data_IF_311436344265
#
_entry.id   IF_311436344265
#
_cell.length_a   1.000
_cell.length_b   1.000
_cell.length_c   1.000
_cell.angle_alpha   90.00
_cell.angle_beta   90.00
_cell.angle_gamma   90.00
#
_symmetry.space_group_name_H-M   'P 1'
#
loop_
_entity.id
_entity.type
_entity.pdbx_description
1 polymer ?
#
# COMPACT_ATOMS: atom_id res chain seq x y z
N UNK A 1 18.21 29.71 -6.62
CA UNK A 1 19.39 28.92 -8.06
C UNK A 1 18.85 29.22 -9.51
N UNK A 2 17.32 29.16 -9.92
CA UNK A 2 16.90 29.53 -10.83
C UNK A 2 17.08 31.21 -10.88
N UNK A 3 17.28 31.98 -10.55
CA UNK A 3 17.78 33.07 -10.42
C UNK A 3 18.62 33.32 -10.55
N UNK A 4 19.84 32.71 -10.28
CA UNK A 4 21.67 32.94 -10.63
C UNK A 4 21.25 32.49 -12.14
N UNK A 5 20.19 31.77 -12.76
CA UNK A 5 20.42 31.17 -13.81
C UNK A 5 19.86 32.50 -14.92
N UNK A 6 19.23 33.45 -14.97
CA UNK A 6 18.88 34.77 -15.51
C UNK A 6 19.88 35.56 -15.62
N UNK A 7 20.99 35.80 -14.94
CA UNK A 7 22.47 36.69 -14.98
C UNK A 7 23.32 35.78 -16.01
N UNK A 8 23.49 36.79 -16.57
CA UNK A 8 24.75 35.83 -17.89
C UNK A 8 25.92 37.51 -17.62
N UNK A 9 27.24 36.88 -18.13
CA UNK A 9 28.16 37.71 -18.12
C UNK A 9 29.39 37.95 -16.78
N UNK A 10 29.07 37.54 -16.01
CA UNK A 10 29.77 37.33 -14.96
C UNK A 10 30.47 35.98 -14.63
N UNK A 11 32.13 36.07 -14.46
CA UNK A 11 32.50 34.76 -13.95
C UNK A 11 32.09 34.10 -12.45
N UNK A 12 31.90 34.44 -11.49
CA UNK A 12 31.15 33.99 -10.29
C UNK A 12 30.13 35.07 -10.04
N UNK A 13 28.98 34.12 -9.36
CA UNK A 13 27.74 34.94 -9.16
C UNK A 13 27.43 34.66 -7.53
N UNK A 14 27.61 35.53 -6.57
CA UNK A 14 26.86 35.07 -5.17
C UNK A 14 25.78 35.67 -4.83
N UNK A 15 24.91 35.11 -4.19
CA UNK A 15 23.74 35.39 -3.67
C UNK A 15 23.86 35.77 -2.34
N UNK A 16 23.99 37.48 -2.07
CA UNK A 16 23.67 37.44 -0.71
C UNK A 16 22.05 37.46 -0.01
N UNK A 17 20.77 37.68 -0.74
CA UNK A 17 19.62 37.46 -0.30
C UNK A 17 18.52 36.76 -1.72
N UNK A 18 18.00 36.01 -1.35
CA UNK A 18 16.88 35.29 -1.98
C UNK A 18 15.60 35.82 -1.58
N UNK A 19 14.58 36.64 -2.23
CA UNK A 19 13.37 36.53 -0.80
C UNK A 19 11.87 36.32 -2.46
N UNK A 20 11.21 35.51 -2.38
CA UNK A 20 10.74 34.15 -3.40
C UNK A 20 9.04 34.99 -2.58
N UNK A 21 8.46 35.81 -3.13
CA UNK A 21 6.70 36.03 -2.63
C UNK A 21 6.12 35.47 -3.46
N UNK A 22 5.34 34.36 -3.29
CA UNK A 22 4.21 33.40 -4.16
C UNK A 22 3.01 34.13 -3.74
N UNK A 23 2.62 34.58 -4.93
CA UNK A 23 1.04 35.62 -4.72
C UNK A 23 0.03 34.99 -5.21
N UNK A 24 0.36 34.17 -5.69
CA UNK A 24 -0.82 32.96 -6.55
C UNK A 24 -0.64 31.40 -6.42
N UNK A 25 0.38 31.12 -5.37
CA UNK A 25 0.47 29.82 -5.16
C UNK A 25 -1.44 28.70 -5.13
N UNK A 26 -1.52 28.43 -6.21
CA UNK A 26 -2.87 27.89 -6.30
C UNK A 26 -2.58 26.16 -5.84
N UNK A 27 -3.00 25.74 -5.21
CA UNK A 27 -2.74 24.02 -4.53
C UNK A 27 -3.59 23.19 -5.67
N UNK A 28 -2.93 22.62 -6.33
CA UNK A 28 -2.93 21.74 -7.67
C UNK A 28 -3.36 20.62 -6.53
N UNK A 29 -4.34 20.07 -6.54
CA UNK A 29 -5.21 18.62 -6.71
C UNK A 29 -5.20 17.85 -7.23
N UNK A 30 -4.35 16.33 -6.98
CA UNK A 30 -3.91 15.55 -8.16
C UNK A 30 -4.78 14.18 -7.00
N UNK A 31 -5.62 14.27 -8.49
CA UNK A 31 -6.64 12.95 -7.95
C UNK A 31 -5.43 11.58 -8.68
N UNK A 32 -5.23 10.32 -7.79
CA UNK A 32 -4.91 9.35 -8.21
C UNK A 32 -5.94 8.56 -8.81
N UNK A 33 -5.27 7.71 -9.91
CA UNK A 33 -6.58 6.76 -10.31
C UNK A 33 -6.66 5.62 -9.01
N UNK A 34 -8.09 5.41 -8.25
CA UNK A 34 -8.43 4.48 -7.54
C UNK A 34 -9.94 3.87 -8.07
N UNK A 35 -9.86 2.45 -7.69
CA UNK A 35 -10.71 1.52 -8.25
C UNK A 35 -11.67 1.76 -6.87
N UNK A 36 -13.40 1.92 -7.10
CA UNK A 36 -13.95 1.19 -5.80
C UNK A 36 -15.14 0.23 -6.12
N UNK A 37 -15.15 -1.25 -5.22
CA UNK A 37 -16.38 -2.03 -5.32
C UNK A 37 -16.85 -2.08 -4.56
N UNK A 38 -18.11 -1.95 -4.59
CA UNK A 38 -19.34 -1.80 -3.21
C UNK A 38 -19.63 -3.10 -3.57
N UNK A 39 -20.01 -4.11 -2.91
CA UNK A 39 -20.50 -5.55 -3.01
C UNK A 39 -21.55 -5.69 -1.63
N UNK A 40 -22.70 -5.74 -1.87
CA UNK A 40 -23.89 -6.19 -0.89
C UNK A 40 -24.12 -7.52 -0.72
N UNK A 41 -23.92 -8.02 0.33
CA UNK A 41 -23.91 -9.36 0.99
C UNK A 41 -24.10 -9.80 2.50
N UNK A 42 -25.56 -10.56 2.78
CA UNK A 42 -25.95 -10.91 3.61
C UNK A 42 -26.06 -9.59 4.97
N UNK A 43 -26.30 -8.56 4.29
CA UNK A 43 -26.90 -6.90 4.99
C UNK A 43 -25.47 -6.32 5.30
N UNK A 44 -24.53 -7.07 4.99
CA UNK A 44 -23.36 -6.03 5.35
C UNK A 44 -22.77 -5.14 3.75
N UNK A 45 -22.05 -4.87 3.76
CA UNK A 45 -21.81 -4.20 2.56
C UNK A 45 -19.76 -3.87 2.74
N UNK A 46 -19.46 -4.79 1.39
CA UNK A 46 -18.04 -4.49 1.48
C UNK A 46 -17.47 -3.63 0.60
N UNK A 47 -16.32 -2.78 1.29
CA UNK A 47 -15.64 -1.86 0.08
C UNK A 47 -14.56 -2.21 -0.24
N UNK A 48 -13.95 -2.22 -1.42
CA UNK A 48 -12.76 -2.56 -2.01
C UNK A 48 -12.20 -1.35 -2.80
N UNK A 49 -11.18 -1.21 -2.18
CA UNK A 49 -10.57 0.14 -3.01
C UNK A 49 -8.86 -0.59 -3.56
N UNK A 50 -8.78 -0.21 -5.13
CA UNK A 50 -7.43 -0.39 -5.28
C UNK A 50 -6.58 0.47 -6.07
N UNK A 51 -5.76 0.49 -5.59
CA UNK A 51 -4.45 2.00 -6.32
C UNK A 51 -4.83 1.47 -8.05
N UNK A 52 -4.78 2.32 -9.01
CA UNK A 52 -5.07 1.92 -10.13
C UNK A 52 -3.60 2.04 -10.88
N UNK A 53 -3.00 2.10 -9.98
CA UNK A 53 -1.01 2.52 -10.65
C UNK A 53 -0.52 1.48 -10.73
N UNK A 54 -0.49 0.93 -9.15
CA UNK A 54 -0.10 -0.19 -8.60
C UNK A 54 -0.23 -1.67 -8.44
N UNK A 55 -2.39 -1.34 -8.77
CA UNK A 55 -2.51 -2.44 -8.32
C UNK A 55 -2.91 -3.33 -6.82
N UNK A 56 -2.21 -2.24 -6.14
CA UNK A 56 -1.85 -2.84 -4.77
C UNK A 56 -3.38 -2.44 -3.94
N UNK A 57 -4.17 -3.41 -3.71
CA UNK A 57 -5.76 -4.31 -2.91
C UNK A 57 -5.76 -3.73 -1.54
N UNK A 58 -6.83 -3.14 -1.00
CA UNK A 58 -7.63 -2.81 -0.11
C UNK A 58 -8.98 -3.20 0.41
N UNK A 59 -9.53 -4.13 1.18
CA UNK A 59 -10.50 -3.71 1.61
C UNK A 59 -11.14 -5.48 2.56
N UNK A 60 -12.00 -5.21 3.23
CA UNK A 60 -12.11 -6.48 4.52
C UNK A 60 -12.93 -7.32 3.15
N UNK A 61 -12.12 -8.50 2.78
CA UNK A 61 -12.41 -9.89 2.05
C UNK A 61 -13.55 -10.32 3.50
N UNK A 62 -14.89 -10.98 2.90
CA UNK A 62 -15.45 -11.36 3.60
C UNK A 62 -14.95 -13.11 3.96
N UNK A 63 -13.52 -13.34 4.78
CA UNK A 63 -12.85 -14.36 4.93
C UNK A 63 -14.04 -14.44 6.64
N UNK A 64 -14.03 -15.93 6.52
CA UNK A 64 -14.57 -16.58 7.65
C UNK A 64 -13.09 -17.11 8.71
N UNK A 65 -12.82 -16.40 9.77
CA UNK A 65 -11.83 -16.57 10.72
C UNK A 65 -12.05 -17.97 11.42
N UNK A 66 -13.31 -18.39 11.52
CA UNK A 66 -13.38 -19.41 12.42
C UNK A 66 -13.05 -20.86 11.25
N UNK A 67 -13.23 -20.93 9.91
CA UNK A 67 -13.08 -21.76 8.81
C UNK A 67 -11.40 -22.05 8.83
N UNK A 68 -10.78 -20.70 8.54
CA UNK A 68 -9.55 -20.36 8.16
C UNK A 68 -8.78 -21.13 9.35
N UNK A 69 -9.13 -20.92 10.67
CA UNK A 69 -8.71 -21.61 11.99
C UNK A 69 -9.13 -23.24 12.15
N UNK A 70 -9.98 -23.37 11.55
CA UNK A 70 -10.43 -25.10 11.35
C UNK A 70 -9.41 -25.83 10.62
N UNK A 71 -9.46 -25.37 9.32
CA UNK A 71 -8.41 -25.89 8.37
C UNK A 71 -6.79 -25.79 8.93
N UNK A 72 -6.23 -24.48 9.25
CA UNK A 72 -5.10 -24.45 10.26
C UNK A 72 -4.70 -25.59 11.16
N UNK A 73 -5.67 -25.92 12.26
CA UNK A 73 -5.81 -26.68 13.22
C UNK A 73 -5.66 -28.29 12.63
N UNK A 74 -6.68 -28.71 11.49
CA UNK A 74 -6.87 -30.07 10.74
C UNK A 74 -4.93 -30.14 10.27
N UNK A 75 -5.11 -29.22 9.60
CA UNK A 75 -3.32 -29.47 8.73
C UNK A 75 -2.69 -29.79 9.88
N UNK A 76 -2.77 -29.23 10.80
CA UNK A 76 -1.43 -29.07 11.70
C UNK A 76 -1.24 -30.31 12.68
N UNK A 77 -2.39 -30.70 12.98
CA UNK A 77 -2.52 -31.83 13.84
C UNK A 77 -2.13 -33.42 12.78
N UNK A 78 -2.47 -33.45 11.24
CA UNK A 78 -2.42 -34.42 10.38
C UNK A 78 -0.80 -34.45 10.41
N UNK A 79 -0.18 -33.41 10.01
CA UNK A 79 1.24 -33.31 9.62
C UNK A 79 2.04 -33.78 11.30
N UNK A 80 1.80 -33.18 12.12
CA UNK A 80 2.01 -33.27 13.73
C UNK A 80 2.19 -34.80 13.84
N UNK A 81 1.10 -35.38 13.54
CA UNK A 81 0.64 -37.44 14.18
C UNK A 81 1.79 -38.24 12.68
N UNK A 82 1.40 -37.88 11.47
CA UNK A 82 2.94 -38.06 10.34
C UNK A 82 4.10 -37.79 10.82
N UNK A 83 4.68 -36.86 11.43
CA UNK A 83 6.39 -36.31 12.15
C UNK A 83 6.49 -37.40 12.74
N UNK A 84 5.29 -37.65 13.86
CA UNK A 84 5.53 -38.46 14.79
C UNK A 84 5.93 -39.86 14.95
N UNK A 85 4.69 -40.25 13.51
CA UNK A 85 4.80 -41.70 13.28
C UNK A 85 6.04 -42.58 12.33
N UNK A 86 6.53 -41.14 11.63
CA UNK A 86 8.00 -41.26 11.05
C UNK A 86 9.29 -41.09 12.17
N UNK A 87 9.05 -40.64 12.72
CA UNK A 87 9.89 -40.43 13.89
C UNK A 87 10.34 -41.76 14.75
N UNK A 88 9.18 -42.32 14.96
CA UNK A 88 9.00 -43.70 16.09
C UNK A 88 9.49 -44.71 15.08
N UNK A 89 9.06 -44.84 13.28
CA UNK A 89 9.88 -45.01 12.83
C UNK A 89 11.36 -45.74 12.32
N UNK A 90 11.48 -44.70 12.78
CA UNK A 90 13.13 -44.10 12.58
C UNK A 90 14.22 -43.96 13.53
N UNK A 91 13.54 -44.54 14.56
CA UNK A 91 14.36 -45.16 16.26
C UNK A 91 14.32 -46.43 15.99
#
# INVERSE_FOLDING_TARGET
QEFAKTVQGYDAVNTEHEHIELTDAKARYALYPVWLLNTSWNGTKYTFAMNGQTGKFVGNLPSDKGKAWAIFFAVTAAVTVVSYLIGMLMR
#
